data_IF_862758931591
#
_entry.id   IF_862758931591
#
_cell.length_a   1.000
_cell.length_b   1.000
_cell.length_c   1.000
_cell.angle_alpha   90.00
_cell.angle_beta   90.00
_cell.angle_gamma   90.00
#
_symmetry.space_group_name_H-M   'P 1'
#
loop_
_entity.id
_entity.type
_entity.pdbx_description
1 polymer ?
#
# COMPACT_ATOMS: atom_id res chain seq x y z
N UNK A 1 7.45 -0.76 6.21
CA UNK A 1 7.48 -0.49 5.16
C UNK A 1 6.63 -0.29 3.71
N UNK A 2 5.41 -1.22 3.53
CA UNK A 2 4.02 -1.42 3.14
C UNK A 2 3.37 -0.25 2.58
N UNK A 3 3.65 0.74 3.39
CA UNK A 3 2.36 1.78 3.18
C UNK A 3 3.20 3.35 2.76
N UNK A 4 4.91 3.03 3.03
CA UNK A 4 5.72 4.48 2.65
C UNK A 4 5.64 4.84 1.57
N UNK A 5 4.76 4.81 0.85
CA UNK A 5 4.93 5.00 -0.96
C UNK A 5 5.93 5.28 -1.65
N UNK A 6 6.76 3.97 -1.48
CA UNK A 6 7.90 3.70 -2.15
C UNK A 6 7.85 3.71 -3.86
N UNK A 7 8.98 3.97 -4.05
CA UNK A 7 9.22 3.45 -5.77
C UNK A 7 9.27 1.92 -6.15
N UNK A 8 9.58 2.30 -7.21
CA UNK A 8 9.98 0.30 -7.88
C UNK A 8 11.35 0.28 -7.24
N UNK A 9 12.38 1.44 -7.59
CA UNK A 9 13.71 1.27 -7.40
C UNK A 9 14.03 1.09 -5.85
N UNK A 10 13.07 1.71 -5.23
CA UNK A 10 13.25 1.48 -3.59
C UNK A 10 12.75 0.54 -2.76
N UNK A 11 11.73 -0.11 -3.76
CA UNK A 11 10.77 -0.90 -3.08
C UNK A 11 12.07 -2.28 -3.45
N UNK A 12 12.68 -2.41 -4.34
CA UNK A 12 13.96 -3.29 -4.92
C UNK A 12 14.75 -3.53 -4.07
N UNK A 13 15.20 -2.21 -3.72
CA UNK A 13 16.49 -2.33 -2.60
C UNK A 13 16.02 -2.44 -1.09
N UNK A 14 14.96 -2.26 -0.93
CA UNK A 14 14.21 -2.69 0.72
C UNK A 14 14.25 -4.20 0.62
N UNK A 15 13.81 -4.80 -0.58
CA UNK A 15 13.65 -6.15 -0.14
C UNK A 15 14.70 -6.90 -0.59
N UNK A 16 16.21 -6.43 -1.49
CA UNK A 16 17.08 -6.70 -1.65
C UNK A 16 18.06 -6.47 -0.71
N UNK A 17 17.95 -5.71 0.11
CA UNK A 17 18.29 -5.40 2.02
C UNK A 17 17.86 -6.52 2.36
N UNK A 18 16.52 -6.67 2.54
CA UNK A 18 15.94 -7.39 3.64
C UNK A 18 16.12 -8.88 3.35
N UNK A 19 16.19 -9.37 1.84
CA UNK A 19 16.46 -10.89 1.55
C UNK A 19 18.15 -11.46 1.56
N UNK A 20 18.50 -10.31 1.74
CA UNK A 20 20.12 -10.22 1.40
C UNK A 20 20.77 -11.15 -0.22
N UNK A 21 19.52 -10.68 -0.54
CA UNK A 21 19.79 -11.54 -2.36
C UNK A 21 18.53 -10.89 -3.16
N UNK A 22 18.65 -10.37 -4.95
CA UNK A 22 17.55 -9.92 -5.58
C UNK A 22 16.40 -10.79 -5.10
N UNK A 23 15.57 -9.95 -5.40
CA UNK A 23 14.15 -10.78 -5.16
C UNK A 23 13.53 -10.80 -6.61
N UNK A 24 12.79 -12.14 -6.79
CA UNK A 24 12.40 -12.76 -7.92
C UNK A 24 11.25 -12.47 -7.57
N UNK A 25 10.84 -12.60 -9.15
CA UNK A 25 9.48 -11.80 -9.88
C UNK A 25 8.10 -12.01 -9.04
N UNK A 26 8.04 -13.34 -7.94
CA UNK A 26 7.34 -13.56 -7.24
C UNK A 26 6.93 -12.77 -6.11
N UNK A 27 8.05 -12.71 -5.19
CA UNK A 27 8.71 -12.37 -4.01
C UNK A 27 8.02 -10.42 -4.75
N UNK A 28 8.79 -10.09 -5.96
CA UNK A 28 8.29 -8.52 -6.30
C UNK A 28 6.30 -7.92 -6.35
N UNK A 29 5.85 -9.11 -6.95
CA UNK A 29 4.59 -9.39 -7.60
C UNK A 29 3.70 -9.33 -5.90
N UNK A 30 4.09 -10.43 -5.09
CA UNK A 30 3.67 -10.62 -3.43
C UNK A 30 3.62 -9.30 -2.79
N UNK A 31 4.42 -8.28 -2.94
CA UNK A 31 5.44 -6.82 -2.12
C UNK A 31 4.57 -6.17 -2.66
N UNK A 32 4.40 -5.79 -4.05
CA UNK A 32 3.08 -5.09 -4.73
C UNK A 32 1.17 -5.16 -4.57
N UNK A 33 1.64 -6.35 -4.15
CA UNK A 33 0.10 -6.69 -3.68
C UNK A 33 0.11 -6.51 -2.71
N UNK A 34 1.13 -6.95 -1.47
CA UNK A 34 0.67 -6.31 0.02
C UNK A 34 1.04 -4.79 -0.25
N UNK A 35 0.97 -3.79 -1.02
CA UNK A 35 1.37 -2.08 -0.66
C UNK A 35 -0.60 -2.16 -0.77
N UNK A 36 -0.85 -2.33 -1.95
CA UNK A 36 -2.78 -2.35 -2.04
C UNK A 36 -3.19 -2.85 -0.84
N UNK A 37 -3.04 -3.92 -0.59
CA UNK A 37 -3.90 -4.48 0.58
C UNK A 37 -3.85 -3.86 1.92
N UNK A 38 -2.38 -3.01 2.08
CA UNK A 38 -1.89 -2.28 3.32
C UNK A 38 -2.58 -0.46 3.21
N UNK A 39 -2.77 -0.38 1.78
CA UNK A 39 -3.81 0.82 1.66
C UNK A 39 -5.04 0.74 2.00
N UNK A 40 -5.71 -0.42 1.20
CA UNK A 40 -7.08 -0.64 1.89
C UNK A 40 -7.10 -0.77 3.29
N UNK A 41 -6.29 -1.45 4.08
CA UNK A 41 -6.48 -2.05 5.35
C UNK A 41 -6.53 -0.40 6.30
N UNK A 42 -6.25 0.54 5.31
CA UNK A 42 -5.56 1.95 6.48
C UNK A 42 -6.96 2.48 6.26
N UNK A 43 -7.24 2.24 4.78
CA UNK A 43 -8.78 3.24 4.93
C UNK A 43 -9.28 2.90 5.10
N UNK A 44 -9.85 1.85 5.29
CA UNK A 44 -10.70 0.81 6.46
C UNK A 44 -11.07 1.16 7.55
N UNK A 45 -9.63 0.93 8.31
CA UNK A 45 -9.21 1.53 9.23
C UNK A 45 -9.26 3.34 10.15
N UNK A 46 -9.27 3.92 9.34
CA UNK A 46 -9.71 5.31 9.36
C UNK A 46 -11.45 5.23 9.45
N UNK A 47 -11.88 4.68 8.20
CA UNK A 47 -13.26 4.62 8.22
C UNK A 47 -14.26 4.30 9.79
N UNK A 48 -13.49 3.41 9.94
CA UNK A 48 -13.70 2.81 11.70
C UNK A 48 -13.09 3.89 12.67
N UNK A 49 -12.15 4.49 12.47
CA UNK A 49 -12.12 5.75 13.83
C UNK A 49 -12.59 6.42 13.58
N UNK A 50 -13.18 7.21 12.55
CA UNK A 50 -14.19 8.33 12.55
C UNK A 50 -15.13 7.83 13.23
N UNK A 51 -15.56 6.35 13.13
CA UNK A 51 -17.13 6.55 13.95
C UNK A 51 -16.70 6.39 15.48
N UNK A 52 -15.61 5.79 15.43
CA UNK A 52 -15.33 5.09 17.36
C UNK A 52 -14.11 5.96 17.93
N UNK A 53 -13.33 6.68 17.41
CA UNK A 53 -12.01 7.45 17.85
C UNK A 53 -12.33 8.53 18.28
N UNK A 54 -12.61 9.45 19.38
CA UNK A 54 -12.26 11.01 19.51
C UNK A 54 -10.92 11.31 20.21
N UNK A 55 -10.51 12.11 18.68
CA UNK A 55 -8.59 12.36 18.91
C UNK A 55 -8.55 13.51 18.24
N UNK A 56 -8.68 14.72 19.08
CA UNK A 56 -8.91 16.15 18.71
C UNK A 56 -7.40 16.26 18.05
N UNK A 57 -7.62 17.27 16.43
CA UNK A 57 -6.70 17.65 15.88
C UNK A 57 -6.25 16.33 14.58
N UNK A 58 -7.06 15.33 15.25
CA UNK A 58 -7.05 14.41 13.58
C UNK A 58 -8.03 14.06 13.24
N UNK A 59 -7.90 14.36 11.50
CA UNK A 59 -8.69 14.21 10.71
C UNK A 59 -8.74 13.17 9.64
N UNK A 60 -9.70 12.27 9.94
CA UNK A 60 -9.55 10.65 9.74
C UNK A 60 -10.40 10.70 8.57
N UNK A 61 -11.16 11.44 8.14
CA UNK A 61 -11.86 11.46 6.71
C UNK A 61 -10.86 11.93 5.77
N UNK A 62 -10.12 12.96 5.96
CA UNK A 62 -9.43 13.65 5.04
C UNK A 62 -7.64 12.12 4.75
N UNK A 63 -8.16 11.38 5.93
CA UNK A 63 -6.69 10.31 6.44
C UNK A 63 -7.36 9.23 5.02
N UNK A 64 -8.76 8.80 5.25
CA UNK A 64 -9.40 8.16 4.68
C UNK A 64 -9.19 8.34 2.80
N UNK A 65 -9.58 9.70 2.47
CA UNK A 65 -9.66 9.71 1.32
C UNK A 65 -8.09 9.78 0.47
N UNK A 66 -7.11 10.41 1.30
CA UNK A 66 -5.73 9.78 1.06
C UNK A 66 -5.40 8.41 0.70
N UNK A 67 -5.45 7.53 1.24
CA UNK A 67 -5.19 6.45 1.56
C UNK A 67 -6.08 5.66 0.56
N UNK A 68 -7.39 6.18 -0.12
CA UNK A 68 -8.09 5.79 -1.30
C UNK A 68 -7.63 6.22 -2.65
N UNK A 69 -7.51 7.03 -2.71
CA UNK A 69 -6.27 8.05 -4.24
C UNK A 69 -4.98 7.02 -3.83
N UNK A 70 -4.01 7.13 -3.05
CA UNK A 70 -3.35 5.89 -3.00
C UNK A 70 -3.50 4.44 -3.39
N UNK A 71 -4.36 3.85 -2.96
CA UNK A 71 -5.06 2.86 -3.20
C UNK A 71 -5.31 2.44 -4.77
N UNK A 72 -5.74 3.97 -5.37
CA UNK A 72 -6.16 3.44 -7.06
C UNK A 72 -4.86 3.03 -7.48
N UNK A 73 -4.06 4.52 -7.34
CA UNK A 73 -3.00 4.77 -7.92
C UNK A 73 -1.87 3.01 -8.04
N UNK A 74 -1.87 2.50 -6.76
CA UNK A 74 -1.37 1.17 -6.27
C UNK A 74 -1.47 -0.01 -7.32
N UNK A 75 -3.29 0.13 -7.15
CA UNK A 75 -4.30 -1.25 -8.25
C UNK A 75 -3.53 -0.64 -9.47
N UNK A 76 -3.48 0.07 -9.71
CA UNK A 76 -3.25 0.88 -11.42
C UNK A 76 -2.07 0.33 -12.07
N UNK A 77 -1.08 0.16 -10.91
CA UNK A 77 0.41 -0.44 -11.27
C UNK A 77 0.41 -1.36 -11.19
N UNK A 78 0.21 -2.08 -10.37
CA UNK A 78 -0.49 -3.78 -10.15
C UNK A 78 -1.10 -4.07 -11.31
N UNK A 79 -1.94 -3.64 -11.81
CA UNK A 79 -2.37 -3.97 -13.06
C UNK A 79 -2.11 -3.90 -13.93
N UNK A 80 -1.27 -2.91 -14.52
CA UNK A 80 -0.57 -2.61 -15.63
C UNK A 80 0.75 -3.69 -15.70
N UNK A 81 1.59 -3.93 -14.67
CA UNK A 81 2.77 -4.90 -14.41
C UNK A 81 2.25 -6.42 -14.61
N UNK A 82 1.21 -6.66 -13.89
CA UNK A 82 1.10 -8.28 -13.51
C UNK A 82 -0.66 -8.60 -14.35
N UNK A 83 -1.31 -7.75 -14.61
CA UNK A 83 -1.99 -8.44 -15.58
C UNK A 83 -3.68 -8.21 -14.08
N UNK A 84 -4.82 -7.96 -15.09
CA UNK A 84 -6.05 -8.67 -14.01
C UNK A 84 -6.14 -10.37 -14.09
N UNK A 85 -6.45 -10.98 -13.46
CA UNK A 85 -6.40 -12.69 -13.92
C UNK A 85 -7.83 -12.65 -14.49
N UNK A 86 -8.05 -12.95 -15.38
CA UNK A 86 -9.42 -13.07 -16.31
C UNK A 86 -9.68 -14.43 -15.73
#
# INVERSE_FOLDING_TARGET
ASKAGMSDEESFAFLTAYFMKEPDSEIRRSHAAMQCASLLREAMWSMVSEIYLDAPGIDYVAYTEENLVRLDAALENYRTRYGTRS
#
